data_IF_553496102321
#
_entry.id   IF_553496102321
#
_cell.length_a   1.000
_cell.length_b   1.000
_cell.length_c   1.000
_cell.angle_alpha   90.00
_cell.angle_beta   90.00
_cell.angle_gamma   90.00
#
_symmetry.space_group_name_H-M   'P 1'
#
loop_
_entity.id
_entity.type
_entity.pdbx_description
1 polymer ?
#
# COMPACT_ATOMS: atom_id res chain seq x y z
N UNK A 1 -10.39 -5.48 -39.81
CA UNK A 1 -11.51 -5.57 -38.78
C UNK A 1 -11.28 -5.12 -37.74
N UNK A 2 -11.85 -3.79 -36.96
CA UNK A 2 -11.29 -3.49 -35.65
C UNK A 2 -12.08 -4.09 -34.78
N UNK A 3 -11.31 -4.67 -33.71
CA UNK A 3 -11.55 -5.67 -32.63
C UNK A 3 -11.32 -5.00 -31.48
N UNK A 4 -12.31 -5.68 -30.08
CA UNK A 4 -10.74 -5.47 -28.81
C UNK A 4 -10.65 -6.63 -27.90
N UNK A 5 -9.91 -7.17 -27.23
CA UNK A 5 -8.97 -8.39 -27.22
C UNK A 5 -8.98 -8.51 -25.75
N UNK A 6 -9.33 -9.06 -24.79
CA UNK A 6 -8.56 -9.16 -23.22
C UNK A 6 -7.58 -9.86 -23.14
N UNK A 7 -6.48 -9.37 -23.34
CA UNK A 7 -4.91 -10.15 -22.84
C UNK A 7 -4.96 -10.48 -21.43
N UNK A 8 -5.04 -12.03 -21.43
CA UNK A 8 -4.88 -12.44 -20.37
C UNK A 8 -3.66 -12.66 -19.13
N UNK A 9 -2.45 -12.39 -20.14
CA UNK A 9 -1.19 -12.51 -19.45
C UNK A 9 -1.23 -11.05 -18.77
N UNK A 10 -1.65 -9.86 -18.92
CA UNK A 10 -1.43 -8.31 -18.96
C UNK A 10 -2.70 -8.11 -17.87
N UNK A 11 -3.82 -9.03 -17.85
CA UNK A 11 -5.15 -8.53 -17.40
C UNK A 11 -5.73 -6.93 -17.54
N UNK A 12 -5.37 -7.01 -19.19
CA UNK A 12 -5.95 -5.38 -19.86
C UNK A 12 -6.51 -5.81 -21.80
N UNK A 13 -7.34 -4.91 -21.54
CA UNK A 13 -7.98 -5.05 -22.69
C UNK A 13 -6.86 -3.97 -23.85
N UNK A 14 -6.98 -4.62 -24.76
CA UNK A 14 -6.13 -4.34 -25.94
C UNK A 14 -7.23 -3.67 -27.37
N UNK A 15 -7.44 -2.72 -27.74
CA UNK A 15 -8.23 -2.18 -29.01
C UNK A 15 -7.28 -2.18 -29.98
N UNK A 16 -7.60 -2.95 -31.46
CA UNK A 16 -6.82 -2.39 -32.66
C UNK A 16 -8.15 -2.43 -33.37
N UNK A 17 -7.39 -1.60 -33.86
CA UNK A 17 -8.15 -0.91 -35.09
C UNK A 17 -6.79 -0.83 -36.91
N UNK A 18 -7.82 -0.83 -37.81
CA UNK A 18 -7.26 -0.79 -38.92
C UNK A 18 -6.91 0.74 -38.93
N UNK A 19 -6.04 1.46 -39.90
CA UNK A 19 -5.94 2.68 -39.98
C UNK A 19 -7.04 4.00 -40.30
N UNK A 20 -7.64 3.42 -41.24
CA UNK A 20 -9.14 4.17 -41.96
C UNK A 20 -10.13 4.02 -40.89
N UNK A 21 -10.03 3.08 -39.64
CA UNK A 21 -11.37 3.02 -39.21
C UNK A 21 -11.56 3.91 -38.19
N UNK A 22 -9.68 3.81 -37.36
CA UNK A 22 -9.50 5.13 -35.92
C UNK A 22 -9.22 6.67 -36.70
N UNK A 23 -9.57 6.70 -37.78
CA UNK A 23 -9.45 8.29 -38.64
C UNK A 23 -10.85 8.07 -38.93
N UNK A 24 -11.64 7.86 -38.72
CA UNK A 24 -13.10 7.98 -39.33
C UNK A 24 -14.06 8.17 -38.10
N UNK A 25 -13.01 8.03 -36.71
CA UNK A 25 -13.90 8.09 -35.16
C UNK A 25 -13.66 10.08 -35.09
N UNK A 26 -15.34 10.11 -34.60
CA UNK A 26 -15.13 11.38 -33.88
C UNK A 26 -13.91 11.93 -32.72
N UNK A 27 -13.91 12.64 -32.53
CA UNK A 27 -13.17 13.48 -31.74
C UNK A 27 -13.56 13.77 -30.21
N UNK A 28 -15.01 13.21 -29.97
CA UNK A 28 -15.50 13.06 -28.62
C UNK A 28 -15.16 11.33 -28.47
N UNK A 29 -15.01 10.04 -29.44
CA UNK A 29 -14.98 8.79 -29.64
C UNK A 29 -13.29 8.69 -29.37
N UNK A 30 -12.39 9.43 -29.87
CA UNK A 30 -10.74 9.64 -29.68
C UNK A 30 -10.61 10.00 -28.25
N UNK A 31 -11.51 10.94 -27.65
CA UNK A 31 -10.80 11.42 -26.34
C UNK A 31 -11.71 10.39 -25.45
N UNK A 32 -12.06 9.62 -25.55
CA UNK A 32 -13.02 8.77 -24.96
C UNK A 32 -11.89 7.30 -24.92
N UNK A 33 -11.18 7.14 -25.49
CA UNK A 33 -10.18 6.45 -26.13
C UNK A 33 -9.18 6.86 -25.19
N UNK A 34 -8.65 7.99 -25.38
CA UNK A 34 -7.42 9.01 -24.77
C UNK A 34 -7.73 8.57 -23.26
N UNK A 35 -8.56 8.63 -22.56
CA UNK A 35 -8.99 8.93 -21.23
C UNK A 35 -9.22 7.53 -20.63
N UNK A 36 -9.05 6.58 -21.31
CA UNK A 36 -9.35 5.08 -20.78
C UNK A 36 -8.13 3.73 -20.99
N UNK A 37 -7.37 4.54 -22.25
CA UNK A 37 -6.10 3.78 -22.71
C UNK A 37 -5.27 4.50 -22.98
N UNK A 38 -4.14 4.20 -23.76
CA UNK A 38 -2.50 4.17 -23.57
C UNK A 38 -2.38 3.65 -25.15
N UNK A 39 -1.75 4.44 -25.93
CA UNK A 39 -1.31 3.84 -27.31
C UNK A 39 0.01 3.23 -26.87
N UNK A 40 0.06 1.85 -27.27
CA UNK A 40 1.34 1.45 -27.20
C UNK A 40 2.62 0.96 -28.40
N UNK A 41 2.92 1.78 -28.61
CA UNK A 41 3.53 1.45 -30.10
C UNK A 41 4.30 0.10 -30.04
N UNK A 42 4.94 -1.04 -29.59
CA UNK A 42 5.20 -1.81 -29.43
C UNK A 42 4.31 -3.18 -29.63
N UNK A 43 2.78 -2.86 -29.57
CA UNK A 43 2.11 -3.91 -29.43
C UNK A 43 0.76 -3.15 -30.73
N UNK A 44 1.21 -2.07 -31.19
CA UNK A 44 0.54 -0.93 -32.02
C UNK A 44 -1.07 -0.95 -32.07
N UNK A 45 -1.68 -1.02 -30.70
CA UNK A 45 -2.52 -1.06 -30.04
C UNK A 45 -3.17 0.37 -29.06
N UNK A 46 -4.49 0.07 -28.61
CA UNK A 46 -4.67 1.16 -27.62
C UNK A 46 -4.73 -0.06 -26.03
N UNK A 47 -3.96 0.69 -24.95
CA UNK A 47 -3.82 -0.81 -24.14
C UNK A 47 -4.27 0.46 -22.57
N UNK A 48 -5.81 -0.67 -22.20
CA UNK A 48 -6.85 -0.01 -21.17
C UNK A 48 -5.41 0.40 -19.79
N UNK A 49 -5.67 1.41 -19.43
CA UNK A 49 -5.70 2.08 -18.06
C UNK A 49 -6.07 0.73 -16.78
N UNK A 50 -7.06 0.35 -16.83
CA UNK A 50 -7.23 -0.19 -15.88
C UNK A 50 -6.88 -1.91 -15.99
N UNK A 51 -6.69 -2.52 -15.02
CA UNK A 51 -6.68 -4.08 -15.17
C UNK A 51 -7.80 -4.64 -14.67
N UNK A 52 -8.31 -6.04 -15.16
CA UNK A 52 -8.77 -7.03 -14.37
C UNK A 52 -9.05 -7.03 -12.91
N UNK A 53 -9.57 -6.86 -12.12
CA UNK A 53 -11.35 -7.24 -12.32
C UNK A 53 -12.19 -5.61 -12.75
N UNK A 54 -11.05 -4.32 -12.84
CA UNK A 54 -12.34 -3.24 -13.08
C UNK A 54 -11.85 -2.52 -14.53
N UNK A 55 -12.66 -3.58 -15.25
CA UNK A 55 -12.56 -3.30 -16.54
C UNK A 55 -13.92 -2.50 -17.09
N UNK A 56 -14.81 -2.59 -16.08
CA UNK A 56 -15.84 -2.09 -17.18
C UNK A 56 -16.07 -0.99 -17.78
N UNK A 57 -15.33 -0.09 -17.46
CA UNK A 57 -15.21 1.24 -18.58
C UNK A 57 -14.76 1.04 -19.51
N UNK A 58 -13.79 0.28 -19.89
CA UNK A 58 -12.68 0.10 -20.56
C UNK A 58 -13.61 -1.05 -21.95
N UNK A 59 -14.29 -2.00 -21.57
CA UNK A 59 -15.08 -2.97 -21.85
C UNK A 59 -16.87 -1.88 -22.45
N UNK A 60 -16.66 -1.42 -21.92
CA UNK A 60 -18.03 0.12 -22.34
C UNK A 60 -17.55 0.67 -23.71
N UNK A 61 -16.09 1.04 -23.34
CA UNK A 61 -15.97 2.01 -24.74
C UNK A 61 -15.27 1.52 -25.73
N UNK A 62 -15.25 0.15 -25.65
CA UNK A 62 -14.71 -0.34 -26.92
C UNK A 62 -16.38 -1.45 -27.30
N UNK A 63 -17.48 -1.68 -26.54
CA UNK A 63 -18.75 -1.67 -26.87
C UNK A 63 -19.49 -0.69 -28.00
N UNK A 64 -19.51 0.82 -27.27
CA UNK A 64 -19.92 1.96 -27.62
C UNK A 64 -19.20 2.20 -28.84
N UNK A 65 -17.85 1.90 -29.16
CA UNK A 65 -17.42 2.28 -30.22
C UNK A 65 -17.61 0.95 -31.79
N UNK A 66 -18.53 0.03 -30.97
CA UNK A 66 -18.76 -0.96 -31.78
C UNK A 66 -17.85 -2.02 -32.38
N UNK A 67 -16.90 -2.42 -31.78
CA UNK A 67 -15.46 -3.03 -31.99
C UNK A 67 -16.50 -4.44 -31.90
N UNK A 68 -15.68 -5.23 -32.22
CA UNK A 68 -16.25 -6.79 -32.78
C UNK A 68 -15.25 -7.55 -31.32
N UNK A 69 -15.83 -8.41 -30.48
CA UNK A 69 -15.65 -8.99 -29.11
C UNK A 69 -14.03 -9.97 -30.37
N UNK A 70 -12.53 -9.80 -30.42
CA UNK A 70 -12.05 -10.80 -30.39
C UNK A 70 -11.54 -11.71 -29.34
N UNK A 71 -12.16 -12.09 -28.61
CA UNK A 71 -11.71 -13.06 -27.39
C UNK A 71 -10.34 -12.56 -25.86
N UNK A 72 -10.12 -14.33 -25.75
CA UNK A 72 -9.07 -13.90 -24.93
C UNK A 72 -7.72 -14.57 -25.53
N UNK A 73 -6.58 -13.50 -25.59
CA UNK A 73 -5.38 -14.00 -26.23
C UNK A 73 -4.49 -14.38 -24.83
N UNK A 74 -3.51 -15.28 -24.99
CA UNK A 74 -2.63 -15.87 -24.23
C UNK A 74 -3.31 -16.61 -22.70
N UNK A 75 -2.29 -16.47 -21.75
CA UNK A 75 -2.79 -17.40 -20.68
C UNK A 75 -2.07 -16.40 -19.57
N UNK A 76 -2.78 -16.84 -17.82
CA UNK A 76 -3.11 -16.05 -16.94
C UNK A 76 -2.50 -16.45 -16.33
N UNK A 77 -1.18 -15.59 -15.95
CA UNK A 77 -0.09 -15.03 -15.31
C UNK A 77 -0.88 -15.82 -13.42
N UNK A 78 0.13 -16.50 -13.42
CA UNK A 78 0.10 -16.69 -11.02
C UNK A 78 0.76 -14.85 -11.07
N UNK A 79 0.18 -14.72 -9.79
CA UNK A 79 0.92 -13.45 -8.85
C UNK A 79 2.81 -13.24 -9.05
N UNK A 80 3.30 -14.93 -8.79
CA UNK A 80 4.46 -14.61 -8.77
C UNK A 80 5.16 -14.57 -10.21
N UNK A 81 4.76 -15.34 -11.44
CA UNK A 81 5.31 -15.02 -12.43
C UNK A 81 4.89 -13.40 -13.10
N UNK A 82 3.52 -12.81 -12.67
CA UNK A 82 3.78 -11.66 -12.76
C UNK A 82 4.80 -10.42 -11.97
N UNK A 83 5.42 -11.01 -10.43
CA UNK A 83 6.42 -10.37 -10.51
C UNK A 83 7.51 -10.52 -10.71
N UNK A 84 7.91 -11.50 -11.39
CA UNK A 84 9.24 -11.94 -12.32
C UNK A 84 8.96 -11.10 -13.47
N UNK A 85 7.97 -11.71 -14.11
CA UNK A 85 8.00 -10.24 -15.38
C UNK A 85 8.36 -9.47 -15.42
N UNK A 86 8.25 -8.56 -13.92
CA UNK A 86 8.36 -7.20 -13.61
C UNK A 86 9.57 -6.42 -12.89
N UNK A 87 10.57 -7.66 -12.37
CA UNK A 87 12.06 -7.72 -12.33
C UNK A 87 12.27 -7.86 -13.83
N UNK A 88 12.65 -8.67 -14.23
CA UNK A 88 13.19 -9.00 -15.94
C UNK A 88 13.16 -7.76 -16.31
N UNK A 89 11.50 -7.68 -16.91
CA UNK A 89 11.42 -5.70 -17.29
C UNK A 89 12.33 -4.78 -16.61
N UNK A 90 12.37 -4.49 -15.16
CA UNK A 90 13.00 -3.21 -14.38
C UNK A 90 14.96 -3.71 -14.52
N UNK A 91 15.17 -4.98 -14.96
CA UNK A 91 16.56 -5.15 -15.01
C UNK A 91 17.08 -4.98 -16.45
N UNK A 92 16.12 -5.19 -17.40
CA UNK A 92 16.25 -4.58 -18.86
C UNK A 92 16.44 -3.53 -19.56
N UNK A 93 15.50 -2.64 -18.54
CA UNK A 93 15.89 -1.67 -18.10
C UNK A 93 17.01 -0.79 -17.81
N UNK A 94 17.25 -1.37 -16.56
CA UNK A 94 18.67 -1.06 -15.79
C UNK A 94 19.96 -1.68 -17.03
N UNK A 95 20.17 -2.58 -17.56
CA UNK A 95 20.75 -2.53 -18.97
C UNK A 95 20.98 -1.86 -20.04
N UNK A 96 20.13 -1.30 -20.27
CA UNK A 96 19.48 -0.45 -21.65
C UNK A 96 20.31 0.98 -20.98
N UNK A 97 19.72 1.23 -19.74
CA UNK A 97 20.56 2.87 -18.79
C UNK A 97 21.82 2.68 -18.90
N UNK A 98 22.40 1.39 -18.29
CA UNK A 98 24.08 1.06 -18.37
C UNK A 98 25.06 1.91 -19.62
N UNK A 99 24.22 0.88 -21.17
CA UNK A 99 24.31 0.57 -22.20
C UNK A 99 24.36 2.37 -22.75
N UNK A 100 23.79 3.16 -22.19
CA UNK A 100 23.55 4.20 -23.05
C UNK A 100 24.26 5.22 -21.68
N UNK A 101 24.85 5.32 -20.52
CA UNK A 101 25.20 5.34 -19.33
C UNK A 101 27.09 5.37 -20.42
N UNK A 102 27.23 4.31 -20.24
CA UNK A 102 28.90 3.82 -20.83
C UNK A 102 28.95 4.42 -22.12
N UNK A 103 28.35 4.65 -22.68
CA UNK A 103 28.36 5.50 -24.08
C UNK A 103 28.41 7.09 -24.29
N UNK A 104 27.66 7.50 -23.46
CA UNK A 104 27.64 8.90 -23.51
C UNK A 104 29.26 9.53 -22.66
N UNK A 105 29.16 8.16 -21.77
CA UNK A 105 30.81 8.61 -20.74
C UNK A 105 31.78 8.41 -22.18
N UNK A 106 31.62 7.42 -22.86
CA UNK A 106 32.35 7.08 -23.92
C UNK A 106 32.61 8.60 -24.99
N UNK A 107 31.82 9.11 -25.04
CA UNK A 107 31.29 10.52 -26.01
C UNK A 107 32.24 11.32 -25.58
N UNK A 108 32.06 11.81 -24.45
CA UNK A 108 32.15 12.90 -23.39
C UNK A 108 33.96 12.53 -23.43
N UNK A 109 34.70 11.32 -23.32
CA UNK A 109 35.67 11.43 -23.32
C UNK A 109 36.42 11.63 -24.31
N UNK A 110 35.91 10.88 -26.09
CA UNK A 110 36.28 11.47 -26.83
C UNK A 110 35.90 12.68 -27.72
N UNK A 111 34.98 13.84 -27.06
CA UNK A 111 34.92 14.70 -27.06
C UNK A 111 36.07 15.79 -26.58
N UNK A 112 36.26 15.45 -25.03
CA UNK A 112 37.48 15.91 -24.31
C UNK A 112 39.41 15.73 -24.64
N UNK A 113 39.04 14.68 -25.91
CA UNK A 113 40.25 14.31 -25.99
C UNK A 113 41.23 14.95 -26.60
N UNK A 114 40.73 16.14 -27.95
CA UNK A 114 41.65 16.45 -28.58
C UNK A 114 42.33 18.19 -27.46
N UNK A 115 41.81 18.66 -26.33
CA UNK A 115 42.48 19.41 -25.60
C UNK A 115 42.53 18.29 -24.81
N UNK A 116 42.50 17.66 -24.11
CA UNK A 116 43.14 16.73 -22.79
C UNK A 116 44.55 16.12 -24.03
N UNK A 117 45.08 15.72 -24.58
CA UNK A 117 46.28 15.36 -25.13
C UNK A 117 46.78 16.84 -26.14
N UNK A 118 46.67 18.09 -25.82
CA UNK A 118 47.17 19.53 -25.92
C UNK A 118 47.96 19.89 -24.28
N UNK A 119 47.21 18.72 -23.48
CA UNK A 119 47.47 19.47 -21.95
C UNK A 119 49.19 19.29 -22.03
N UNK A 120 49.73 20.68 -21.21
CA UNK A 120 51.67 20.71 -20.90
C UNK A 120 51.87 21.24 -22.45
N UNK A 121 51.09 21.85 -23.21
CA UNK A 121 51.70 22.39 -24.65
C UNK A 121 50.96 24.04 -24.25
N UNK A 122 51.88 24.58 -23.49
CA UNK A 122 51.56 26.06 -22.66
C UNK A 122 51.85 26.89 -23.83
N UNK A 123 52.41 26.77 -25.40
CA UNK A 123 52.28 27.50 -26.47
C UNK A 123 51.02 27.31 -27.04
N UNK A 124 50.62 25.99 -27.15
CA UNK A 124 49.18 25.93 -27.54
C UNK A 124 48.16 27.25 -26.68
N UNK A 125 47.97 26.68 -25.82
CA UNK A 125 47.25 27.96 -24.85
C UNK A 125 47.34 29.39 -24.84
N UNK A 126 48.32 30.02 -24.92
CA UNK A 126 48.72 31.11 -24.68
C UNK A 126 49.22 31.81 -25.91
N UNK A 127 49.45 30.80 -27.26
CA UNK A 127 49.41 32.02 -28.28
C UNK A 127 48.46 33.01 -28.35
N UNK A 128 49.00 34.46 -29.50
CA UNK A 128 48.05 35.33 -29.22
C UNK A 128 47.14 34.83 -30.60
N UNK A 129 45.84 35.47 -30.63
CA UNK A 129 45.32 35.52 -31.76
C UNK A 129 45.93 36.49 -33.20
N UNK A 130 46.90 35.64 -33.80
CA UNK A 130 47.56 36.51 -35.01
C UNK A 130 46.09 37.01 -36.44
N UNK A 131 46.07 37.72 -36.93
CA UNK A 131 45.47 38.16 -37.68
C UNK A 131 46.04 38.31 -39.13
N UNK A 132 46.26 36.70 -39.39
CA UNK A 132 46.87 36.44 -40.63
C UNK A 132 45.64 35.19 -41.09
N UNK A 133 45.89 34.47 -42.25
CA UNK A 133 45.19 33.30 -42.83
C UNK A 133 45.22 31.99 -41.82
N UNK A 134 46.38 31.91 -41.80
CA UNK A 134 47.21 30.67 -40.39
C UNK A 134 46.24 30.63 -39.11
N UNK A 135 46.76 32.33 -38.59
CA UNK A 135 46.52 32.52 -37.40
C UNK A 135 44.71 32.13 -37.15
N UNK A 136 43.80 32.49 -38.00
CA UNK A 136 42.78 32.28 -38.08
C UNK A 136 42.32 31.16 -37.95
N UNK A 137 43.07 30.23 -38.58
CA UNK A 137 43.12 28.96 -38.29
C UNK A 137 42.89 27.92 -37.51
N UNK A 138 43.92 28.83 -36.95
CA UNK A 138 44.76 28.05 -35.35
C UNK A 138 43.78 28.45 -34.39
N UNK A 139 43.03 29.57 -34.46
CA UNK A 139 42.34 30.60 -33.54
C UNK A 139 40.80 29.86 -33.88
N UNK A 140 40.69 29.63 -34.58
CA UNK A 140 39.36 28.50 -35.23
C UNK A 140 39.10 27.00 -34.89
N UNK A 141 40.32 26.42 -35.10
CA UNK A 141 40.58 24.80 -34.31
C UNK A 141 40.32 24.73 -33.06
N UNK A 142 41.51 26.39 -32.28
CA UNK A 142 41.35 25.99 -30.95
C UNK A 142 39.68 25.94 -30.06
N UNK A 143 39.00 26.77 -30.71
CA UNK A 143 37.73 27.40 -30.31
C UNK A 143 36.78 26.13 -30.60
N UNK A 144 36.72 25.37 -32.12
CA UNK A 144 36.52 24.41 -31.78
C UNK A 144 36.40 23.27 -30.89
N UNK A 145 37.90 22.63 -30.48
CA UNK A 145 38.26 21.81 -29.45
C UNK A 145 37.85 22.37 -28.12
N UNK A 146 37.67 23.45 -27.62
CA UNK A 146 36.96 24.15 -26.17
C UNK A 146 35.39 23.84 -26.32
N UNK A 147 34.68 24.04 -27.35
CA UNK A 147 33.70 23.97 -27.95
C UNK A 147 32.94 22.20 -27.28
N UNK A 148 34.04 21.30 -28.50
CA UNK A 148 33.53 19.84 -27.68
C UNK A 148 34.14 19.78 -26.85
N UNK A 149 34.91 20.55 -25.98
CA UNK A 149 35.53 19.76 -24.63
C UNK A 149 34.23 20.05 -23.65
N UNK A 150 33.86 21.50 -23.58
CA UNK A 150 32.77 21.90 -22.80
C UNK A 150 31.19 20.69 -23.13
N UNK A 151 30.99 20.73 -24.61
CA UNK A 151 29.94 19.41 -24.69
C UNK A 151 30.12 18.15 -24.20
N UNK A 152 31.74 17.75 -23.64
CA UNK A 152 31.80 16.61 -23.10
C UNK A 152 31.55 16.63 -21.88
N UNK A 153 31.41 17.96 -20.95
CA UNK A 153 30.66 17.66 -19.71
C UNK A 153 29.30 17.33 -19.79
N UNK A 154 28.36 17.97 -20.57
CA UNK A 154 27.17 18.01 -20.73
C UNK A 154 26.87 16.20 -21.22
N UNK A 155 27.53 15.58 -22.11
CA UNK A 155 27.61 13.95 -22.37
C UNK A 155 27.98 13.15 -20.93
N UNK A 156 28.90 13.63 -19.82
CA UNK A 156 29.15 13.06 -18.73
C UNK A 156 28.00 13.14 -17.83
N UNK A 157 27.02 14.62 -17.90
CA UNK A 157 26.31 14.85 -16.93
C UNK A 157 24.88 13.46 -17.18
N UNK A 158 24.94 13.30 -18.78
CA UNK A 158 23.49 12.42 -19.47
C UNK A 158 24.13 11.47 -18.79
N UNK A 159 25.46 10.71 -18.86
CA UNK A 159 26.35 9.70 -18.53
C UNK A 159 25.50 9.26 -16.83
N UNK A 160 26.38 10.41 -16.14
CA UNK A 160 25.15 10.20 -14.26
C UNK A 160 23.85 9.94 -14.45
N UNK A 161 23.31 10.86 -15.26
CA UNK A 161 21.65 11.06 -14.97
C UNK A 161 21.18 9.27 -15.68
N UNK A 162 21.89 8.92 -16.88
CA UNK A 162 21.87 7.57 -17.31
C UNK A 162 22.30 6.29 -15.84
N UNK A 163 23.59 6.53 -15.29
CA UNK A 163 23.72 5.62 -14.35
C UNK A 163 22.36 5.68 -13.11
N UNK A 164 22.01 6.43 -12.91
CA UNK A 164 21.26 7.44 -11.46
C UNK A 164 20.06 6.16 -12.05
N UNK A 165 19.14 6.52 -13.37
CA UNK A 165 18.36 5.42 -13.96
C UNK A 165 18.22 3.95 -13.51
N UNK A 166 19.64 3.13 -14.07
CA UNK A 166 19.76 2.17 -14.19
C UNK A 166 20.05 1.81 -12.78
N UNK A 167 20.54 2.80 -11.57
CA UNK A 167 20.14 2.24 -10.14
C UNK A 167 18.62 2.16 -9.72
N UNK A 168 17.92 3.36 -10.31
CA UNK A 168 16.60 2.83 -9.89
C UNK A 168 15.55 1.64 -10.15
N UNK A 169 16.15 1.50 -11.34
CA UNK A 169 15.40 0.12 -11.64
C UNK A 169 15.91 -0.73 -11.01
N UNK A 170 17.43 -1.41 -10.95
CA UNK A 170 17.63 -2.39 -10.52
C UNK A 170 16.86 -2.10 -8.71
N UNK A 171 16.87 -1.23 -8.07
CA UNK A 171 15.99 -1.40 -7.30
C UNK A 171 14.63 -1.38 -7.02
N UNK A 172 13.98 -0.92 -8.31
CA UNK A 172 12.78 -1.74 -8.63
C UNK A 172 12.35 -3.18 -8.79
N UNK A 173 13.54 -3.51 -9.70
CA UNK A 173 13.47 -5.35 -9.51
C UNK A 173 13.85 -5.98 -8.38
N UNK A 174 14.39 -5.30 -7.50
CA UNK A 174 14.92 -5.97 -6.10
C UNK A 174 14.03 -5.92 -4.96
N UNK A 175 12.93 -4.67 -5.36
CA UNK A 175 11.54 -4.51 -4.51
C UNK A 175 10.34 -5.37 -5.13
N UNK A 176 10.58 -6.33 -6.14
CA UNK A 176 9.22 -7.08 -6.34
C UNK A 176 8.97 -8.16 -5.13
N UNK A 177 10.20 -8.43 -4.39
CA UNK A 177 10.15 -9.21 -3.05
C UNK A 177 10.17 -8.67 -2.09
N UNK A 178 8.80 -8.67 -1.27
CA UNK A 178 8.74 -7.54 0.05
C UNK A 178 9.66 -8.10 1.16
N UNK A 179 10.63 -7.48 1.89
CA UNK A 179 11.35 -8.06 2.68
C UNK A 179 10.67 -7.56 3.99
N UNK A 180 9.57 -7.13 4.26
CA UNK A 180 8.29 -6.42 4.89
C UNK A 180 7.68 -7.81 5.28
N UNK A 181 7.54 -8.40 6.70
CA UNK A 181 7.02 -9.48 7.16
C UNK A 181 5.13 -9.01 7.29
N UNK A 182 5.46 -7.62 7.58
CA UNK A 182 3.88 -6.87 7.83
C UNK A 182 3.77 -6.42 6.78
N UNK A 183 4.13 -6.13 5.84
CA UNK A 183 3.60 -6.08 4.57
C UNK A 183 3.11 -7.08 3.91
N UNK A 184 3.45 -8.25 3.46
CA UNK A 184 2.71 -9.31 3.24
C UNK A 184 1.63 -9.99 4.45
N UNK A 185 1.63 -9.68 5.09
CA UNK A 185 0.37 -10.06 6.13
C UNK A 185 -0.48 -9.40 5.82
N UNK A 186 -0.21 -8.02 5.96
CA UNK A 186 -1.22 -7.39 5.62
C UNK A 186 -1.79 -7.62 4.00
N UNK A 187 -0.75 -8.13 2.94
CA UNK A 187 -1.33 -8.49 1.46
C UNK A 187 -2.09 -9.46 1.16
N UNK A 188 -1.63 -10.95 2.55
CA UNK A 188 -2.78 -11.85 2.68
C UNK A 188 -3.97 -11.57 3.10
N UNK A 189 -4.15 -11.05 4.10
CA UNK A 189 -5.58 -10.53 4.60
C UNK A 189 -6.45 -9.68 3.35
N UNK A 190 -5.46 -9.00 2.69
CA UNK A 190 -6.46 -8.27 1.73
C UNK A 190 -7.47 -9.55 0.95
N UNK A 191 -5.94 -10.25 0.60
CA UNK A 191 -6.76 -11.63 -0.40
C UNK A 191 -7.88 -12.06 0.03
N UNK A 192 -7.40 -12.90 1.41
CA UNK A 192 -8.22 -13.42 2.26
C UNK A 192 -9.69 -12.61 2.20
N UNK A 193 -9.69 -11.17 2.30
CA UNK A 193 -11.08 -10.46 2.77
C UNK A 193 -11.75 -10.69 1.17
N UNK A 194 -10.74 -10.65 0.24
CA UNK A 194 -11.50 -10.68 -1.30
C UNK A 194 -11.82 -11.76 -1.66
N UNK A 195 -11.47 -13.05 -1.75
CA UNK A 195 -11.85 -14.49 -1.19
C UNK A 195 -13.53 -14.85 -0.44
N UNK A 196 -13.12 -14.37 0.64
CA UNK A 196 -14.47 -14.23 1.21
C UNK A 196 -15.68 -13.37 0.81
N UNK A 197 -15.48 -12.44 0.67
CA UNK A 197 -16.39 -11.24 -0.15
C UNK A 197 -16.58 -12.00 -1.53
N UNK A 198 -15.81 -12.48 -2.36
CA UNK A 198 -16.80 -13.48 -3.61
C UNK A 198 -16.86 -14.41 -3.45
N UNK A 199 -16.89 -15.20 -2.67
CA UNK A 199 -17.60 -16.36 -2.14
C UNK A 199 -19.14 -16.34 -1.58
N UNK A 200 -19.21 -15.34 -0.78
CA UNK A 200 -20.59 -14.65 -0.41
C UNK A 200 -21.50 -13.97 -2.07
N UNK A 201 -20.88 -13.18 -2.96
CA UNK A 201 -21.75 -12.98 -4.08
C UNK A 201 -21.68 -14.74 -4.60
N UNK A 202 -20.88 -15.31 -4.91
CA UNK A 202 -21.26 -16.28 -5.50
C UNK A 202 -22.56 -17.53 -5.17
N UNK A 203 -22.41 -17.34 -3.44
CA UNK A 203 -23.62 -17.95 -2.95
C UNK A 203 -25.26 -16.75 -3.61
N UNK A 204 -24.64 -16.05 -3.62
CA UNK A 204 -25.94 -15.17 -3.88
C UNK A 204 -26.27 -14.86 -5.40
N UNK A 205 -25.57 -15.07 -6.06
CA UNK A 205 -25.68 -15.83 -7.87
C UNK A 205 -26.27 -16.85 -7.47
N UNK A 206 -25.76 -18.29 -6.97
CA UNK A 206 -26.44 -18.98 -7.23
C UNK A 206 -27.99 -19.04 -6.39
N UNK A 207 -28.27 -18.43 -5.75
CA UNK A 207 -29.61 -18.04 -4.74
C UNK A 207 -30.51 -17.59 -6.36
N UNK A 208 -30.16 -16.74 -7.13
CA UNK A 208 -30.51 -15.85 -8.38
C UNK A 208 -30.82 -17.47 -9.54
N UNK A 209 -29.81 -18.23 -9.24
CA UNK A 209 -30.17 -19.45 -10.51
C UNK A 209 -31.06 -20.17 -9.99
N UNK A 210 -31.82 -20.35 -8.99
CA UNK A 210 -32.42 -21.34 -7.93
C UNK A 210 -34.01 -20.46 -8.40
N UNK A 211 -33.86 -19.89 -7.84
CA UNK A 211 -35.21 -18.92 -8.14
C UNK A 211 -35.96 -18.51 -9.72
N UNK A 212 -35.10 -18.22 -10.70
CA UNK A 212 -35.18 -18.06 -12.04
C UNK A 212 -35.72 -19.77 -12.64
N UNK A 213 -34.70 -21.17 -11.98
CA UNK A 213 -35.34 -21.91 -12.34
C UNK A 213 -36.56 -22.98 -11.98
N UNK A 214 -37.09 -21.71 -10.77
CA UNK A 214 -38.37 -21.98 -10.68
C UNK A 214 -39.42 -21.55 -10.85
N UNK A 215 -38.73 -20.68 -12.29
CA UNK A 215 -39.95 -19.70 -12.87
C UNK A 215 -40.11 -18.19 -12.61
N UNK A 216 -39.32 -17.87 -11.65
CA UNK A 216 -39.01 -16.77 -10.99
C UNK A 216 -38.50 -15.82 -12.28
N UNK A 217 -39.35 -14.30 -12.78
CA UNK A 217 -38.89 -13.48 -13.52
C UNK A 217 -38.09 -12.40 -12.89
N UNK A 218 -37.08 -12.35 -12.47
CA UNK A 218 -36.20 -11.72 -12.10
C UNK A 218 -35.48 -10.39 -13.02
N UNK A 219 -36.16 -9.14 -12.90
CA UNK A 219 -35.65 -7.99 -13.62
C UNK A 219 -34.53 -6.88 -13.07
N UNK A 220 -33.66 -6.70 -13.95
CA UNK A 220 -32.46 -6.01 -13.79
C UNK A 220 -33.05 -4.37 -13.28
N UNK A 221 -32.09 -3.17 -12.84
CA UNK A 221 -32.74 -1.85 -12.72
C UNK A 221 -32.70 -1.40 -14.02
N UNK A 222 -32.18 -2.10 -15.32
CA UNK A 222 -32.31 -1.79 -17.03
C UNK A 222 -33.82 -1.75 -17.00
N UNK A 223 -34.24 -2.89 -16.65
CA UNK A 223 -35.79 -3.56 -16.98
C UNK A 223 -35.57 -4.86 -17.88
N UNK A 224 -34.50 -4.94 -17.72
CA UNK A 224 -34.14 -6.52 -18.83
C UNK A 224 -34.75 -7.56 -17.86
N UNK A 225 -34.73 -9.17 -18.06
CA UNK A 225 -34.77 -10.24 -17.54
C UNK A 225 -33.83 -10.68 -17.48
N UNK A 226 -33.13 -10.79 -15.89
CA UNK A 226 -31.76 -11.71 -15.45
C UNK A 226 -32.25 -13.60 -16.34
N UNK A 227 -31.50 -13.38 -16.95
CA UNK A 227 -31.08 -14.88 -17.69
C UNK A 227 -30.31 -15.80 -16.54
N UNK A 228 -30.40 -16.91 -16.93
CA UNK A 228 -28.87 -17.93 -16.18
C UNK A 228 -28.09 -17.80 -16.87
N UNK A 229 -27.75 -17.86 -18.12
CA UNK A 229 -26.44 -17.42 -18.60
C UNK A 229 -25.60 -16.08 -17.99
N UNK A 230 -26.21 -15.27 -17.80
CA UNK A 230 -25.48 -14.22 -17.48
C UNK A 230 -25.14 -14.17 -16.13
N UNK A 231 -26.08 -14.94 -14.87
CA UNK A 231 -25.69 -14.88 -13.97
C UNK A 231 -24.57 -15.99 -13.95
N UNK A 232 -24.47 -16.83 -14.69
CA UNK A 232 -23.45 -17.50 -14.84
C UNK A 232 -22.01 -16.93 -15.30
N UNK A 233 -22.49 -15.87 -15.95
CA UNK A 233 -20.94 -15.10 -16.22
C UNK A 233 -20.75 -14.09 -15.15
N UNK A 234 -21.63 -14.29 -14.12
CA UNK A 234 -20.82 -12.94 -12.68
C UNK A 234 -20.66 -14.04 -12.00
N UNK A 235 -20.77 -15.64 -11.93
CA UNK A 235 -20.05 -16.56 -11.03
C UNK A 235 -18.69 -16.59 -11.51
N UNK A 236 -18.35 -17.07 -13.27
CA UNK A 236 -17.48 -17.22 -13.57
C UNK A 236 -15.96 -15.86 -13.11
N UNK A 237 -16.78 -14.93 -13.56
CA UNK A 237 -15.90 -13.58 -13.01
C UNK A 237 -15.60 -13.43 -11.79
N UNK A 238 -16.47 -14.01 -10.66
CA UNK A 238 -15.77 -13.55 -9.19
C UNK A 238 -15.06 -15.14 -8.91
N UNK A 239 -15.01 -15.84 -9.87
CA UNK A 239 -14.22 -17.43 -9.82
C UNK A 239 -12.97 -17.15 -10.25
N UNK A 240 -12.62 -16.13 -11.44
CA UNK A 240 -11.58 -15.75 -12.02
C UNK A 240 -10.85 -14.39 -10.75
N UNK A 241 -11.99 -13.84 -9.80
CA UNK A 241 -11.31 -12.63 -9.45
C UNK A 241 -10.49 -13.94 -7.64
N UNK A 242 -11.63 -14.75 -7.41
CA UNK A 242 -10.82 -15.52 -6.51
C UNK A 242 -9.52 -16.10 -6.63
N UNK A 243 -8.98 -16.49 -7.88
CA UNK A 243 -7.99 -17.70 -8.01
C UNK A 243 -6.88 -16.63 -8.23
N UNK A 244 -7.43 -15.49 -8.59
CA UNK A 244 -6.24 -14.03 -8.76
C UNK A 244 -5.50 -13.59 -7.40
N UNK A 245 -7.09 -13.58 -6.43
CA UNK A 245 -6.80 -13.52 -4.98
C UNK A 245 -6.08 -14.91 -4.53
N UNK A 246 -6.13 -15.92 -4.76
CA UNK A 246 -5.27 -17.09 -3.73
C UNK A 246 -4.32 -16.97 -4.55
N UNK A 247 -3.87 -16.53 -5.80
CA UNK A 247 -2.00 -16.93 -6.41
C UNK A 247 -1.74 -16.03 -5.86
N UNK A 248 -2.11 -14.40 -5.37
CA UNK A 248 -1.11 -13.49 -4.90
C UNK A 248 -1.26 -14.10 -3.21
N UNK A 249 -2.31 -14.46 -2.87
CA UNK A 249 -2.08 -14.78 -1.13
C UNK A 249 -0.90 -16.25 -1.08
N UNK A 250 -0.96 -17.23 -1.87
CA UNK A 250 0.29 -18.22 -2.07
C UNK A 250 1.66 -17.41 -1.75
N UNK A 251 1.76 -16.38 -2.73
CA UNK A 251 3.06 -15.67 -3.38
C UNK A 251 3.35 -15.04 -2.22
N UNK A 252 2.35 -14.45 -1.16
CA UNK A 252 2.75 -13.45 -0.16
C UNK A 252 3.09 -14.60 1.04
N UNK A 253 2.48 -15.36 1.12
CA UNK A 253 2.59 -16.61 2.26
C UNK A 253 4.23 -17.34 1.91
N UNK A 254 4.54 -17.50 0.57
CA UNK A 254 5.98 -17.93 0.27
C UNK A 254 7.21 -17.15 0.65
N UNK A 255 7.04 -15.44 0.58
CA UNK A 255 8.16 -14.32 0.98
C UNK A 255 7.75 -14.65 2.42
N UNK A 256 6.69 -14.77 3.11
CA UNK A 256 6.69 -14.33 4.50
C UNK A 256 7.53 -15.70 5.16
N UNK A 257 7.70 -17.49 4.44
CA UNK A 257 8.26 -18.36 4.79
C UNK A 257 9.83 -17.95 4.23
N UNK A 258 10.08 -17.14 3.05
CA UNK A 258 11.70 -16.87 2.62
C UNK A 258 12.15 -16.24 4.06
N UNK A 259 11.54 -15.51 4.54
CA UNK A 259 12.01 -13.86 5.77
C UNK A 259 11.55 -15.06 6.97
N UNK A 260 11.60 -16.27 7.44
CA UNK A 260 11.73 -16.75 8.44
C UNK A 260 10.54 -17.02 9.38
N UNK A 261 9.21 -16.75 8.37
CA UNK A 261 7.73 -17.01 8.99
C UNK A 261 7.45 -15.82 10.11
N UNK A 262 6.32 -15.98 10.69
CA UNK A 262 5.89 -14.84 11.96
C UNK A 262 6.17 -15.64 12.87
N UNK A 263 6.92 -15.38 13.74
CA UNK A 263 8.06 -15.44 14.63
C UNK A 263 7.31 -15.42 16.20
N UNK A 264 6.12 -14.66 16.01
CA UNK A 264 5.02 -14.34 17.56
C UNK A 264 4.12 -14.49 17.26
N UNK A 265 3.25 -15.08 18.32
CA UNK A 265 1.95 -15.66 18.23
C UNK A 265 1.33 -15.05 19.75
N UNK A 266 -0.06 -15.54 19.76
CA UNK A 266 -1.01 -15.31 21.03
C UNK A 266 0.06 -16.83 22.33
N UNK A 267 0.90 -17.57 21.66
CA UNK A 267 1.38 -18.74 23.08
C UNK A 267 2.43 -17.77 23.31
N UNK A 268 3.15 -17.17 22.74
CA UNK A 268 4.23 -16.43 23.39
C UNK A 268 4.71 -14.70 23.60
N UNK A 269 3.87 -14.44 23.02
CA UNK A 269 3.79 -12.80 23.81
C UNK A 269 2.24 -12.49 24.82
N UNK A 270 2.86 -12.34 25.52
CA UNK A 270 1.80 -12.58 26.99
C UNK A 270 1.32 -10.77 27.23
N UNK A 271 0.53 -10.81 28.60
CA UNK A 271 0.10 -9.17 28.59
C UNK A 271 1.53 -8.69 29.24
N UNK A 272 1.85 -7.44 29.25
CA UNK A 272 2.95 -6.87 30.40
C UNK A 272 4.42 -7.03 29.63
N UNK A 273 4.50 -7.83 28.72
CA UNK A 273 5.67 -8.00 27.97
C UNK A 273 6.16 -6.13 27.37
N UNK A 274 7.23 -5.86 27.03
CA UNK A 274 7.63 -4.92 26.27
C UNK A 274 8.40 -5.63 24.69
N UNK A 275 7.58 -4.96 24.05
CA UNK A 275 8.21 -5.26 22.95
C UNK A 275 8.19 -4.30 21.83
N UNK A 276 9.52 -4.55 20.57
CA UNK A 276 9.85 -3.92 19.89
C UNK A 276 8.80 -3.69 18.32
N UNK A 277 8.34 -2.81 18.18
CA UNK A 277 6.92 -2.69 16.96
C UNK A 277 7.28 -1.74 16.17
N UNK A 278 7.99 -2.55 14.64
CA UNK A 278 8.64 -1.47 13.28
C UNK A 278 7.97 -0.39 13.24
N UNK A 279 6.76 0.03 13.55
CA UNK A 279 6.05 1.51 13.65
C UNK A 279 6.40 2.49 14.57
N UNK A 280 6.45 1.66 15.81
CA UNK A 280 6.63 2.90 16.70
C UNK A 280 7.72 2.30 18.06
N UNK A 281 8.82 1.67 18.05
CA UNK A 281 9.82 1.33 18.58
C UNK A 281 9.23 0.49 19.92
N UNK A 282 8.80 0.88 21.02
CA UNK A 282 8.67 0.39 22.33
C UNK A 282 7.80 0.89 23.06
N UNK A 283 6.57 -0.73 22.82
CA UNK A 283 5.63 -0.71 23.38
C UNK A 283 5.18 -1.96 24.27
N UNK A 284 4.12 -1.29 25.13
CA UNK A 284 3.90 -2.63 26.39
C UNK A 284 2.67 -2.85 25.96
N UNK A 285 2.68 -4.15 25.75
CA UNK A 285 1.46 -5.39 25.50
C UNK A 285 0.39 -4.96 26.52
N UNK A 286 -0.57 -4.69 26.27
CA UNK A 286 -1.62 -4.56 27.03
C UNK A 286 -3.13 -5.99 26.80
N UNK A 287 -3.09 -6.67 25.54
CA UNK A 287 -4.06 -7.53 25.59
C UNK A 287 -3.16 -8.48 24.25
N UNK A 288 -4.02 -9.64 24.33
CA UNK A 288 -3.13 -10.60 23.11
C UNK A 288 -4.51 -11.29 22.20
N UNK A 289 -5.07 -10.66 21.43
CA UNK A 289 -5.63 -11.53 20.75
C UNK A 289 -5.25 -12.41 19.91
N UNK A 290 -6.39 -12.92 18.80
CA UNK A 290 -6.02 -14.31 18.25
C UNK A 290 -5.09 -13.79 16.96
N UNK A 291 -4.80 -12.88 16.30
CA UNK A 291 -4.08 -12.44 15.34
C UNK A 291 -3.89 -10.76 15.39
N UNK A 292 -3.52 -10.38 16.60
CA UNK A 292 -2.71 -8.81 17.16
C UNK A 292 -2.96 -8.80 18.55
N UNK A 293 -1.92 -7.83 18.90
CA UNK A 293 -2.05 -7.39 20.39
C UNK A 293 -2.65 -6.04 19.63
N UNK A 294 -2.84 -5.94 21.37
CA UNK A 294 -3.23 -4.12 21.53
C UNK A 294 -1.76 -3.97 22.72
N UNK A 295 -1.60 -3.04 22.32
CA UNK A 295 -0.28 -2.40 22.98
C UNK A 295 -0.51 -0.59 23.43
N UNK A 296 0.74 -0.03 24.06
CA UNK A 296 0.73 1.42 24.45
C UNK A 296 2.33 1.74 24.13
N UNK A 297 2.37 3.17 23.19
CA UNK A 297 3.73 3.79 23.35
C UNK A 297 4.16 4.12 24.29
N UNK A 298 5.16 3.28 24.29
CA UNK A 298 6.42 3.74 26.01
C UNK A 298 7.40 5.51 25.58
N UNK A 299 7.84 5.38 24.11
CA UNK A 299 8.71 6.51 23.59
C UNK A 299 8.17 7.38 22.68
N UNK A 300 8.84 8.71 22.90
CA UNK A 300 8.48 9.28 21.79
C UNK A 300 7.55 9.96 21.95
N UNK A 301 7.01 11.05 20.73
CA UNK A 301 6.02 11.69 20.89
C UNK A 301 4.78 11.61 20.47
N UNK A 302 4.12 10.22 20.55
CA UNK A 302 3.11 9.46 20.67
C UNK A 302 3.03 8.26 21.93
N UNK A 303 3.82 8.76 22.72
CA UNK A 303 3.81 8.00 24.22
C UNK A 303 2.24 7.97 25.19
N UNK A 304 1.92 6.87 25.49
CA UNK A 304 0.98 6.48 26.16
C UNK A 304 -0.44 6.75 25.49
N UNK A 305 -0.46 6.58 23.91
CA UNK A 305 -1.39 6.21 22.53
C UNK A 305 -0.85 4.76 22.70
N UNK A 306 -2.56 4.12 22.27
CA UNK A 306 -2.13 3.00 21.90
C UNK A 306 -2.95 2.39 20.81
N UNK A 307 -2.85 0.68 20.53
CA UNK A 307 -3.46 0.47 18.92
C UNK A 307 -3.33 -0.85 18.99
N UNK A 308 -3.36 -1.03 17.74
CA UNK A 308 -3.55 -2.94 17.70
C UNK A 308 -2.35 -3.19 16.90
N UNK A 309 -1.48 -3.74 16.84
CA UNK A 309 -0.33 -4.74 15.84
C UNK A 309 -0.60 -5.75 15.81
N UNK A 310 -0.02 -6.85 14.23
CA UNK A 310 -0.37 -7.97 13.98
C UNK A 310 1.21 -8.41 14.51
N UNK A 311 0.83 -9.27 14.72
CA UNK A 311 2.26 -10.40 15.61
C UNK A 311 3.27 -10.11 14.19
N UNK A 312 3.17 -9.94 13.04
CA UNK A 312 3.87 -9.58 12.04
C UNK A 312 4.65 -8.46 12.11
N UNK A 313 4.29 -7.26 12.86
CA UNK A 313 4.96 -6.31 13.24
C UNK A 313 5.88 -6.15 14.25
N UNK A 314 6.11 -7.31 15.06
CA UNK A 314 7.30 -7.25 16.19
C UNK A 314 7.67 -7.71 15.53
N UNK A 315 9.04 -7.02 15.86
CA UNK A 315 10.65 -7.11 15.85
C UNK A 315 11.26 -7.92 16.54
N UNK A 316 10.98 -7.88 18.21
CA UNK A 316 11.71 -8.63 19.04
C UNK A 316 10.95 -7.75 20.52
N UNK A 317 10.90 -9.12 21.16
CA UNK A 317 11.06 -8.84 22.67
C UNK A 317 11.67 -8.11 23.41
N UNK A 318 11.98 -6.83 24.03
CA UNK A 318 12.60 -5.80 24.49
C UNK A 318 12.80 -6.57 26.17
N UNK A 319 11.02 -6.56 26.79
CA UNK A 319 11.20 -7.42 28.12
C UNK A 319 10.23 -8.62 28.14
N UNK A 320 10.70 -9.55 28.64
CA UNK A 320 9.52 -10.82 28.91
C UNK A 320 8.80 -10.26 30.54
N UNK A 321 9.73 -9.66 31.52
CA UNK A 321 9.24 -9.15 32.36
C UNK A 321 7.90 -8.79 32.35
N UNK A 322 6.64 -9.53 32.65
CA UNK A 322 5.21 -8.71 32.84
C UNK A 322 5.17 -7.39 33.85
N UNK A 323 5.31 -6.29 32.58
CA UNK A 323 5.15 -5.04 33.60
C UNK A 323 3.33 -4.86 34.08
N UNK A 324 3.30 -4.27 34.87
CA UNK A 324 1.58 -4.16 35.10
C UNK A 324 1.46 -2.74 35.86
N UNK A 325 1.23 -1.14 34.63
CA UNK A 325 0.54 -0.71 35.44
C UNK A 325 -0.70 -0.41 36.93
N UNK A 326 -0.05 0.07 37.96
CA UNK A 326 -1.18 0.25 39.11
C UNK A 326 -1.53 1.39 39.13
N UNK A 327 -3.18 0.73 39.34
CA UNK A 327 -3.59 2.40 39.50
C UNK A 327 -3.70 2.91 40.94
N UNK A 328 -3.61 4.38 40.71
CA UNK A 328 -3.71 5.38 42.06
C UNK A 328 -4.87 4.98 43.08
N UNK A 329 -5.86 4.35 43.24
CA UNK A 329 -7.08 4.41 44.10
C UNK A 329 -6.73 3.58 45.02
N UNK A 330 -7.20 4.16 46.24
CA UNK A 330 -6.54 3.59 47.66
C UNK A 330 -8.31 3.36 48.49
N UNK A 331 -8.11 1.75 49.11
CA UNK A 331 -9.35 1.66 50.11
C UNK A 331 -10.12 2.98 50.77
N UNK A 332 -11.53 2.80 50.89
CA UNK A 332 -11.74 3.67 52.23
C UNK A 332 -11.94 5.63 51.65
N UNK A 333 -11.37 5.80 50.05
CA UNK A 333 -11.30 7.06 49.44
C UNK A 333 -12.68 6.97 48.63
N UNK A 334 -13.48 8.11 49.26
CA UNK A 334 -14.77 8.35 48.79
C UNK A 334 -15.18 9.45 47.16
N UNK A 335 -15.84 8.94 46.65
CA UNK A 335 -15.89 9.94 45.30
C UNK A 335 -17.86 10.38 45.34
N UNK A 336 -17.90 11.91 44.54
CA UNK A 336 -19.01 11.79 44.40
C UNK A 336 -19.26 12.28 42.90
N UNK A 337 -20.70 11.43 42.28
CA UNK A 337 -20.35 10.73 41.12
C UNK A 337 -22.04 11.23 40.64
N UNK A 338 -22.37 12.31 39.98
CA UNK A 338 -23.74 12.35 39.21
C UNK A 338 -24.11 11.23 38.38
N UNK A 339 -25.33 10.44 39.03
CA UNK A 339 -25.64 9.45 38.00
C UNK A 339 -27.23 9.85 37.84
N UNK A 340 -27.53 9.57 36.80
CA UNK A 340 -29.19 9.40 36.38
C UNK A 340 -29.98 8.89 36.81
N UNK A 341 -31.05 9.50 37.82
CA UNK A 341 -31.74 8.52 38.82
C UNK A 341 -33.08 8.13 38.24
N UNK A 342 -33.26 7.82 36.76
CA UNK A 342 -34.33 8.02 36.10
C UNK A 342 -35.15 9.54 35.88
N UNK A 343 -35.01 10.33 36.49
CA UNK A 343 -35.65 12.11 36.60
C UNK A 343 -34.40 12.56 36.46
N UNK A 344 -33.37 13.02 36.81
CA UNK A 344 -32.87 13.92 36.98
C UNK A 344 -31.29 13.28 37.52
N UNK A 345 -29.77 14.00 37.28
CA UNK A 345 -28.78 13.60 37.42
C UNK A 345 -28.81 14.06 39.09
N UNK A 346 -28.26 13.18 40.07
CA UNK A 346 -28.36 13.41 41.57
C UNK A 346 -27.05 12.98 41.57
N UNK A 347 -26.74 13.57 42.23
CA UNK A 347 -25.41 13.43 43.06
C UNK A 347 -25.03 12.12 44.22
N UNK A 348 -24.20 10.91 43.69
CA UNK A 348 -23.83 9.90 44.52
C UNK A 348 -22.65 9.89 45.08
N UNK A 349 -22.54 9.14 46.67
CA UNK A 349 -21.27 9.24 46.85
C UNK A 349 -20.80 7.26 47.16
N UNK A 350 -20.01 7.16 45.89
CA UNK A 350 -19.42 5.97 46.44
C UNK A 350 -18.39 6.08 47.44
N UNK A 351 -18.03 5.01 47.85
CA UNK A 351 -16.88 4.33 49.33
C UNK A 351 -16.41 3.40 48.17
N UNK A 352 -14.88 3.63 48.24
CA UNK A 352 -14.11 2.25 47.87
C UNK A 352 -13.70 1.06 48.88
N UNK A 353 -14.56 -0.18 48.80
CA UNK A 353 -13.94 -1.31 49.76
C UNK A 353 -13.51 -2.20 49.68
N UNK A 354 -12.98 -2.55 48.34
CA UNK A 354 -11.74 -3.15 48.42
C UNK A 354 -10.95 -3.22 46.88
N UNK A 355 -9.64 -3.42 47.12
CA UNK A 355 -8.88 -3.03 45.89
C UNK A 355 -8.21 -4.52 45.82
N UNK A 356 -8.11 -4.74 44.33
CA UNK A 356 -6.98 -5.49 43.18
C UNK A 356 -6.42 -5.15 42.07
N UNK A 357 -4.89 -4.90 41.97
CA UNK A 357 -4.30 -4.41 41.06
C UNK A 357 -5.14 -4.42 39.65
N UNK A 358 -5.51 -5.17 39.50
CA UNK A 358 -6.38 -5.17 38.16
C UNK A 358 -8.03 -4.80 38.34
N UNK A 359 -8.95 -4.79 39.56
CA UNK A 359 -10.21 -3.93 39.97
C UNK A 359 -10.26 -2.81 40.80
N UNK A 360 -11.42 -1.94 41.06
CA UNK A 360 -11.47 -1.43 42.17
C UNK A 360 -13.08 -1.54 42.39
N UNK A 361 -13.59 -2.00 43.42
CA UNK A 361 -14.68 -2.52 44.16
C UNK A 361 -15.28 -1.30 45.20
N UNK A 362 -16.43 -0.74 44.38
CA UNK A 362 -17.10 0.28 45.33
C UNK A 362 -18.20 0.39 45.62
N UNK A 363 -19.20 0.87 46.36
CA UNK A 363 -20.30 0.92 47.04
C UNK A 363 -20.91 2.08 47.19
N UNK A 364 -22.14 2.42 47.34
CA UNK A 364 -23.22 3.51 47.85
C UNK A 364 -24.10 3.27 48.39
N UNK A 365 -23.75 3.35 49.96
CA UNK A 365 -25.14 3.15 51.11
C UNK A 365 -25.19 1.30 50.86
N UNK A 366 -26.71 1.20 51.10
CA UNK A 366 -26.70 -0.13 50.83
C UNK A 366 -26.80 -0.54 49.71
N UNK A 367 -26.43 -0.35 48.34
CA UNK A 367 -26.59 -1.01 47.25
C UNK A 367 -25.45 -2.07 47.03
N UNK A 368 -25.77 -3.05 45.56
CA UNK A 368 -24.65 -3.74 45.64
C UNK A 368 -23.63 -3.08 45.13
N UNK A 369 -22.44 -3.75 45.51
CA UNK A 369 -21.65 -3.14 45.29
C UNK A 369 -21.16 -3.30 43.54
N UNK A 370 -20.08 -2.31 42.93
CA UNK A 370 -20.03 -2.54 41.56
C UNK A 370 -18.30 -2.65 41.60
N UNK A 371 -18.05 -3.68 41.00
CA UNK A 371 -16.73 -3.93 40.89
C UNK A 371 -16.26 -3.24 39.13
N UNK A 372 -15.15 -2.25 39.46
CA UNK A 372 -14.71 -1.51 37.54
C UNK A 372 -13.31 -2.13 37.41
N UNK A 373 -12.97 -1.86 36.26
CA UNK A 373 -11.83 -2.48 35.33
C UNK A 373 -11.17 -0.77 35.54
N UNK A 374 -10.37 -0.60 36.21
CA UNK A 374 -9.51 0.85 36.09
C UNK A 374 -9.33 1.08 34.49
N UNK A 375 -9.35 2.28 33.85
CA UNK A 375 -8.69 2.72 32.66
C UNK A 375 -8.12 3.66 32.40
N UNK A 376 -6.58 3.41 32.23
CA UNK A 376 -5.44 4.60 31.66
C UNK A 376 -6.13 5.56 30.55
N UNK A 377 -6.12 6.82 30.55
CA UNK A 377 -6.36 7.27 29.59
C UNK A 377 -5.30 8.85 29.47
N UNK A 378 -5.18 9.39 28.47
CA UNK A 378 -4.36 10.62 28.54
C UNK A 378 -5.24 11.56 28.15
N UNK A 379 -5.11 13.16 29.30
CA UNK A 379 -6.11 13.96 28.77
C UNK A 379 -5.43 14.64 27.90
N UNK A 380 -6.31 15.87 27.53
CA UNK A 380 -6.06 17.19 26.35
C UNK A 380 -4.76 17.65 26.54
N UNK A 381 -4.54 17.75 28.02
CA UNK A 381 -3.14 18.60 28.31
C UNK A 381 -2.04 17.44 28.62
N UNK A 382 -2.02 16.27 27.83
CA UNK A 382 -0.99 15.17 27.98
C UNK A 382 -0.92 14.83 29.35
N UNK A 383 -1.31 14.89 30.31
CA UNK A 383 -1.60 14.00 31.60
C UNK A 383 -2.15 12.59 31.13
N UNK A 384 -1.75 11.55 32.14
CA UNK A 384 -2.24 10.72 32.16
C UNK A 384 -3.02 10.15 33.63
N UNK A 385 -4.22 10.02 33.07
CA UNK A 385 -5.44 9.90 34.19
C UNK A 385 -5.76 8.33 34.54
N UNK A 386 -6.52 7.81 35.60
CA UNK A 386 -6.81 6.59 35.64
C UNK A 386 -8.54 6.99 36.27
N UNK A 387 -9.39 6.29 35.12
CA UNK A 387 -10.49 6.74 35.42
C UNK A 387 -11.62 5.12 35.88
N UNK A 388 -12.34 5.52 36.67
CA UNK A 388 -13.58 4.46 36.90
C UNK A 388 -15.06 4.68 36.13
N UNK A 389 -15.11 4.16 35.01
CA UNK A 389 -16.46 4.52 34.23
C UNK A 389 -17.72 4.05 34.83
N UNK A 390 -18.90 4.56 34.81
CA UNK A 390 -20.04 4.19 35.02
C UNK A 390 -20.97 4.03 34.22
N UNK A 391 -21.83 3.09 33.75
CA UNK A 391 -22.71 2.92 32.56
C UNK A 391 -23.85 3.87 33.00
N UNK A 392 -24.36 5.28 32.43
CA UNK A 392 -25.26 6.42 32.38
C UNK A 392 -26.24 5.58 31.15
N UNK A 393 -27.59 6.36 31.79
CA UNK A 393 -28.80 4.97 31.13
C UNK A 393 -29.24 6.47 30.06
N UNK A 394 -28.72 7.50 29.25
CA UNK A 394 -28.79 8.61 28.17
C UNK A 394 -28.10 9.03 27.22
N UNK A 395 -26.91 9.34 27.90
CA UNK A 395 -25.59 10.32 27.00
C UNK A 395 -24.52 9.65 27.96
N UNK A 396 -23.83 8.49 27.65
CA UNK A 396 -22.53 8.34 27.82
C UNK A 396 -22.08 7.57 29.45
N UNK A 397 -21.20 7.57 29.59
CA UNK A 397 -20.64 7.06 30.83
C UNK A 397 -20.23 8.35 31.87
N UNK A 398 -20.25 8.04 33.25
CA UNK A 398 -20.04 8.90 34.50
C UNK A 398 -19.04 8.38 34.64
N UNK A 399 -17.84 9.03 35.02
CA UNK A 399 -16.70 8.41 35.06
C UNK A 399 -15.90 9.04 36.06
N UNK A 400 -15.32 8.61 37.29
CA UNK A 400 -14.11 8.89 38.67
C UNK A 400 -12.73 9.30 38.14
N UNK A 401 -12.02 10.34 38.04
CA UNK A 401 -10.94 10.43 37.70
C UNK A 401 -9.99 10.99 38.53
N UNK A 402 -8.76 9.82 38.79
CA UNK A 402 -7.41 10.31 39.71
C UNK A 402 -6.48 10.61 38.51
N UNK A 403 -5.98 11.59 38.70
CA UNK A 403 -4.36 11.53 38.12
C UNK A 403 -3.53 10.62 38.37
N UNK A 404 -2.43 9.92 37.34
CA UNK A 404 -1.33 9.39 37.92
C UNK A 404 -0.21 9.82 38.49
N UNK A 405 -0.27 9.57 40.10
CA UNK A 405 0.92 10.04 40.74
C UNK A 405 2.00 9.48 39.98
N UNK A 406 2.60 10.80 39.36
CA UNK A 406 4.71 10.59 38.88
C UNK A 406 5.32 9.62 39.68
N UNK A 407 6.03 9.05 39.38
CA UNK A 407 7.53 8.45 39.20
C UNK A 407 8.50 9.36 39.40
#
# INVERSE_FOLDING_TARGET
MSEYIMNKETGKIELHFNKADYLALSEEQKKDIKSNYLFSRAKSAWVSRAKFPNLYRAEKVAKDLGLLNGGNIGEKLTFAEQMERKAERAEARAERFDYKSNKAEENGKNLQKPINDMHGDIAFFTQPNINSSSGRAFTNKRNRMWEAWEKGFDEFKKSEYYAQRAEIARQTAENTKPKDKAFCDRRIKDAEKTIRAQRKNIESYKQYIDRISNGEEIKRYSGEVLTIETVNEWIEHSEEIIDDAISKSVYYHECIEELGGIQFSKENIKEGYIVDIDRWGKCLVRGTGKVNITYIILEGGASGLGGKAAYAEIKSIISDKVEKFIHPFKEGEKYTVKEWNGKEYAEKEYTITKITNDKVTLKSGNERAKSIKPKRIRTGNGEIEWTLSFKGAVYGYTAIHKKEEGK
#
